data_IF_097608499139
#
_entry.id   IF_097608499139
#
_cell.length_a   1.000
_cell.length_b   1.000
_cell.length_c   1.000
_cell.angle_alpha   90.00
_cell.angle_beta   90.00
_cell.angle_gamma   90.00
#
_symmetry.space_group_name_H-M   'P 1'
#
loop_
_entity.id
_entity.type
_entity.pdbx_description
1 polymer ?
#
# COMPACT_ATOMS: atom_id res chain seq x y z
N UNK A 1 50.87 15.04 -15.07
CA UNK A 1 50.58 13.43 -15.20
C UNK A 1 50.36 13.27 -13.69
N UNK A 2 49.36 13.66 -13.08
CA UNK A 2 49.03 13.10 -11.50
C UNK A 2 47.97 12.18 -11.48
N UNK A 3 47.95 10.66 -10.82
CA UNK A 3 46.97 9.85 -10.97
C UNK A 3 46.04 10.08 -10.12
N UNK A 4 44.85 10.02 -9.72
CA UNK A 4 44.09 9.86 -8.16
C UNK A 4 43.56 8.24 -8.47
N UNK A 5 44.30 8.07 -7.34
CA UNK A 5 43.81 6.78 -6.63
C UNK A 5 42.36 6.44 -6.23
N UNK A 6 41.33 5.74 -6.77
CA UNK A 6 39.87 5.55 -6.28
C UNK A 6 39.59 5.07 -4.88
N UNK A 7 38.97 4.95 -4.16
CA UNK A 7 38.67 4.33 -2.52
C UNK A 7 38.63 2.53 -2.66
N UNK A 8 38.98 2.15 -1.49
CA UNK A 8 38.87 0.79 -1.42
C UNK A 8 37.39 0.23 -1.07
N UNK A 9 36.76 -0.50 -1.58
CA UNK A 9 36.03 -1.08 -1.49
C UNK A 9 35.73 -2.33 -0.01
N UNK A 10 34.66 -1.43 0.27
CA UNK A 10 34.01 -2.27 1.91
C UNK A 10 33.73 -3.54 1.62
N UNK A 11 34.49 -4.64 2.24
CA UNK A 11 33.53 -5.96 2.15
C UNK A 11 32.95 -5.76 3.66
N UNK A 12 31.87 -6.38 3.43
CA UNK A 12 31.14 -6.65 4.19
C UNK A 12 31.06 -8.06 4.89
N UNK A 13 31.09 -8.18 6.13
CA UNK A 13 31.19 -9.52 6.71
C UNK A 13 30.29 -10.36 6.51
N UNK A 14 30.37 -11.69 6.57
CA UNK A 14 30.12 -12.89 6.16
C UNK A 14 29.41 -13.30 7.74
N UNK A 15 28.05 -12.99 7.63
CA UNK A 15 27.21 -13.10 9.62
C UNK A 15 25.81 -13.82 9.40
N UNK A 16 25.59 -14.93 9.56
CA UNK A 16 25.15 -16.13 10.01
C UNK A 16 23.47 -15.74 9.45
N UNK A 17 22.84 -16.73 8.52
CA UNK A 17 22.43 -16.75 8.03
C UNK A 17 21.05 -17.21 9.22
N UNK A 18 20.33 -16.76 10.18
CA UNK A 18 19.38 -16.86 10.51
C UNK A 18 18.50 -16.56 9.80
N UNK A 19 17.43 -17.68 8.99
CA UNK A 19 16.32 -17.67 8.87
C UNK A 19 15.13 -17.52 9.48
N UNK A 20 14.54 -16.00 9.34
CA UNK A 20 13.56 -15.17 9.90
C UNK A 20 12.73 -15.97 9.06
N UNK A 21 11.36 -16.46 9.28
CA UNK A 21 10.42 -17.26 8.71
C UNK A 21 9.69 -15.77 7.99
N UNK A 22 10.05 -15.91 6.24
CA UNK A 22 9.55 -14.55 5.71
C UNK A 22 7.97 -14.68 4.79
N UNK A 23 7.02 -13.86 5.70
CA UNK A 23 5.91 -13.75 5.35
C UNK A 23 5.21 -14.58 5.65
N UNK A 24 4.41 -14.86 6.82
CA UNK A 24 2.99 -15.51 6.96
C UNK A 24 2.49 -15.85 6.07
N UNK A 25 2.07 -17.15 5.22
CA UNK A 25 1.12 -17.22 4.39
C UNK A 25 -0.03 -16.66 3.93
N UNK A 26 -0.26 -15.67 2.51
CA UNK A 26 -1.32 -15.68 2.57
C UNK A 26 -2.49 -16.52 2.81
N UNK A 27 -3.21 -16.62 3.64
CA UNK A 27 -4.29 -17.51 3.95
C UNK A 27 -5.43 -18.07 2.78
N UNK A 28 -4.29 -19.40 2.10
CA UNK A 28 -4.88 -20.01 0.70
C UNK A 28 -5.95 -20.89 1.79
N UNK A 29 -7.15 -20.69 1.43
CA UNK A 29 -8.20 -22.02 2.22
C UNK A 29 -8.06 -23.49 1.23
N UNK A 30 -7.72 -24.46 2.62
CA UNK A 30 -7.59 -25.37 2.03
C UNK A 30 -7.93 -26.00 0.60
N UNK A 31 -7.65 -26.99 -0.41
CA UNK A 31 -8.61 -27.05 -1.70
C UNK A 31 -9.93 -27.28 -1.09
N UNK A 32 -10.47 -28.18 -0.49
CA UNK A 32 -11.46 -28.58 -0.06
C UNK A 32 -12.72 -27.61 0.50
N UNK A 33 -11.83 -26.19 0.67
CA UNK A 33 -13.21 -25.16 1.56
C UNK A 33 -12.54 -24.04 0.68
N UNK A 34 -12.31 -24.05 -0.29
CA UNK A 34 -12.32 -23.39 -2.18
C UNK A 34 -13.60 -22.65 -2.35
N UNK A 35 -14.70 -23.98 -2.65
CA UNK A 35 -16.14 -23.65 -2.91
C UNK A 35 -16.61 -22.79 -1.77
N UNK A 36 -16.10 -23.24 -0.57
CA UNK A 36 -17.29 -22.24 0.76
C UNK A 36 -16.40 -20.99 0.86
N UNK A 37 -15.43 -20.30 0.09
CA UNK A 37 -14.62 -19.37 0.01
C UNK A 37 -16.10 -17.63 0.01
N UNK A 38 -17.14 -17.63 -0.75
CA UNK A 38 -17.74 -17.03 -0.80
C UNK A 38 -18.75 -16.68 0.43
N UNK A 39 -18.94 -18.26 1.06
CA UNK A 39 -19.66 -18.14 2.43
C UNK A 39 -18.96 -17.42 3.25
N UNK A 40 -17.59 -18.42 3.44
CA UNK A 40 -16.31 -17.44 4.72
C UNK A 40 -16.27 -15.83 4.24
N UNK A 41 -16.53 -14.81 3.46
CA UNK A 41 -16.13 -13.76 2.79
C UNK A 41 -16.99 -13.21 3.12
N UNK A 42 -18.53 -13.62 2.85
CA UNK A 42 -19.81 -12.96 3.61
C UNK A 42 -19.90 -13.19 5.29
N UNK A 43 -19.70 -14.44 5.72
CA UNK A 43 -19.65 -14.62 7.36
C UNK A 43 -18.83 -13.65 7.89
N UNK A 44 -17.32 -13.33 7.32
CA UNK A 44 -16.12 -12.47 7.94
C UNK A 44 -16.48 -11.20 7.77
N UNK A 45 -17.59 -10.49 6.50
CA UNK A 45 -17.89 -9.13 6.50
C UNK A 45 -19.43 -8.26 7.24
N UNK A 46 -20.13 -9.72 7.76
CA UNK A 46 -21.29 -9.78 9.08
C UNK A 46 -20.56 -9.51 10.11
N UNK A 47 -19.28 -10.49 10.72
CA UNK A 47 -19.00 -10.75 11.85
C UNK A 47 -18.28 -8.97 12.34
N UNK A 48 -17.43 -8.53 10.92
CA UNK A 48 -16.87 -7.19 11.14
C UNK A 48 -18.07 -6.06 11.44
N UNK A 49 -19.25 -6.24 10.62
CA UNK A 49 -20.14 -5.44 11.38
C UNK A 49 -20.54 -5.38 13.00
N UNK A 50 -21.14 -6.86 13.26
CA UNK A 50 -21.51 -6.82 14.13
C UNK A 50 -20.79 -6.38 15.60
N UNK A 51 -19.18 -7.35 15.50
CA UNK A 51 -18.48 -7.18 16.53
C UNK A 51 -17.86 -5.61 16.69
N UNK A 52 -18.46 -4.66 15.13
CA UNK A 52 -17.84 -3.49 15.17
C UNK A 52 -18.84 -2.96 15.96
N UNK A 53 -20.25 -3.16 15.97
CA UNK A 53 -21.46 -1.97 16.64
C UNK A 53 -20.57 -2.40 18.48
N UNK A 54 -20.57 -3.64 18.90
CA UNK A 54 -19.82 -4.06 20.02
C UNK A 54 -18.91 -3.25 20.33
N UNK A 55 -18.05 -3.24 19.73
CA UNK A 55 -16.42 -2.74 20.05
C UNK A 55 -16.47 -0.90 19.53
N UNK A 56 -16.89 -0.44 18.96
CA UNK A 56 -17.31 0.95 19.44
C UNK A 56 -18.04 1.10 19.92
N UNK A 57 -18.96 0.75 20.79
CA UNK A 57 -19.49 1.21 22.20
C UNK A 57 -18.23 1.09 23.04
N UNK A 58 -17.95 -0.10 23.36
CA UNK A 58 -16.53 -0.08 24.46
C UNK A 58 -15.76 0.73 24.34
N UNK A 59 -15.34 1.58 23.06
CA UNK A 59 -14.10 2.10 22.72
C UNK A 59 -14.05 3.32 23.74
N UNK A 60 -14.66 4.00 24.68
CA UNK A 60 -14.76 5.09 25.21
C UNK A 60 -13.67 4.63 26.26
N UNK A 61 -14.05 3.15 26.82
CA UNK A 61 -13.21 2.29 28.28
C UNK A 61 -12.15 1.53 27.53
N UNK A 62 -11.58 1.72 26.35
CA UNK A 62 -10.27 1.51 25.66
C UNK A 62 -8.98 2.38 25.46
N UNK A 63 -9.42 3.68 25.45
CA UNK A 63 -8.32 4.57 25.89
C UNK A 63 -8.10 4.83 23.82
N UNK A 64 -6.49 4.99 24.03
CA UNK A 64 -5.30 5.11 22.84
C UNK A 64 -5.97 3.79 22.13
N UNK A 65 -6.41 2.59 22.71
CA UNK A 65 -6.30 1.33 22.03
C UNK A 65 -7.39 0.81 21.45
N UNK A 66 -8.42 1.83 21.42
CA UNK A 66 -9.61 1.94 20.95
C UNK A 66 -9.57 2.10 19.38
N UNK A 67 -10.60 1.11 18.82
CA UNK A 67 -11.12 1.20 17.31
C UNK A 67 -11.79 2.41 17.06
N UNK A 68 -11.73 2.36 15.69
CA UNK A 68 -12.57 4.11 15.16
C UNK A 68 -14.07 3.87 15.74
N UNK A 69 -14.49 5.11 16.12
CA UNK A 69 -16.08 5.41 16.61
C UNK A 69 -16.86 5.39 15.22
N UNK A 70 -16.24 6.44 14.37
CA UNK A 70 -16.79 6.57 13.13
C UNK A 70 -16.01 6.74 11.89
N UNK A 71 -16.57 6.78 10.51
CA UNK A 71 -15.40 7.21 9.56
C UNK A 71 -16.55 8.03 8.53
N UNK A 72 -15.08 8.62 8.40
CA UNK A 72 -15.60 9.28 6.41
C UNK A 72 -15.59 8.43 5.36
N UNK A 73 -16.42 9.13 4.38
CA UNK A 73 -16.29 8.20 3.06
C UNK A 73 -14.98 8.87 2.34
N UNK A 74 -15.21 10.25 2.33
CA UNK A 74 -14.11 11.25 1.85
C UNK A 74 -13.07 11.79 2.79
N UNK A 75 -11.69 11.87 2.12
CA UNK A 75 -10.66 12.98 3.14
C UNK A 75 -10.76 13.62 3.13
N UNK A 76 -11.93 14.41 2.23
CA UNK A 76 -12.15 16.33 2.20
C UNK A 76 -12.90 15.99 3.69
N UNK A 77 -14.24 15.50 3.70
CA UNK A 77 -14.77 15.46 5.00
C UNK A 77 -14.06 15.25 6.18
N UNK A 78 -13.34 14.43 6.59
CA UNK A 78 -12.45 14.21 7.30
C UNK A 78 -11.47 15.48 7.55
N UNK A 79 -10.80 16.13 6.84
CA UNK A 79 -9.99 17.46 6.79
C UNK A 79 -11.48 18.58 7.40
N UNK A 80 -12.54 19.05 6.90
CA UNK A 80 -13.54 19.66 7.60
C UNK A 80 -13.66 19.41 8.63
N UNK A 81 -14.36 17.88 9.01
CA UNK A 81 -14.14 17.15 10.47
C UNK A 81 -13.94 17.63 11.79
N UNK A 82 -12.28 17.94 11.16
CA UNK A 82 -11.26 17.91 12.02
C UNK A 82 -10.55 19.13 11.70
N UNK A 83 -10.59 20.59 11.55
CA UNK A 83 -10.01 21.43 10.64
C UNK A 83 -8.66 21.56 11.56
N UNK A 84 -8.02 21.29 12.75
CA UNK A 84 -7.24 22.00 13.58
C UNK A 84 -6.37 20.67 14.02
N UNK A 85 -6.34 19.82 13.61
CA UNK A 85 -5.57 18.10 12.90
C UNK A 85 -5.48 17.63 11.75
N UNK A 86 -6.17 17.77 11.36
CA UNK A 86 -5.93 16.90 9.68
C UNK A 86 -6.75 18.42 8.53
N UNK A 87 -5.19 18.15 8.05
CA UNK A 87 -5.14 18.77 6.60
C UNK A 87 -4.96 18.27 5.52
N UNK A 88 -5.49 18.55 4.28
CA UNK A 88 -4.97 17.91 2.76
C UNK A 88 -4.20 18.71 1.87
N UNK A 89 -3.58 18.03 1.37
CA UNK A 89 -2.61 18.73 0.72
C UNK A 89 -2.72 18.40 -0.85
N UNK A 90 -3.54 19.12 -1.72
CA UNK A 90 -3.81 18.19 -3.31
C UNK A 90 -2.77 18.51 -4.15
N UNK A 91 -2.73 17.56 -4.81
CA UNK A 91 -1.31 16.68 -5.95
C UNK A 91 -2.29 16.73 -7.39
N UNK A 92 -3.30 16.52 -7.50
CA UNK A 92 -3.84 16.94 -9.00
C UNK A 92 -5.46 16.39 -8.38
N UNK A 93 -6.17 17.01 -9.67
CA UNK A 93 -7.94 16.60 -9.94
C UNK A 93 -8.16 15.13 -10.06
N UNK A 94 -9.42 14.81 -9.55
CA UNK A 94 -9.59 13.18 -10.14
C UNK A 94 -10.06 13.40 -11.64
N UNK A 95 -9.70 12.60 -12.43
CA UNK A 95 -9.73 12.14 -13.70
C UNK A 95 -10.44 10.79 -14.15
N UNK A 96 -11.06 11.17 -15.02
CA UNK A 96 -11.55 9.93 -16.13
C UNK A 96 -10.74 9.17 -17.42
N UNK A 97 -10.05 8.07 -16.78
CA UNK A 97 -9.61 7.62 -17.53
C UNK A 97 -10.09 6.71 -19.02
N UNK A 98 -10.10 7.32 -20.22
CA UNK A 98 -10.53 6.54 -21.51
C UNK A 98 -9.54 5.24 -22.12
N UNK A 99 -9.83 4.52 -22.19
CA UNK A 99 -9.36 3.21 -23.07
C UNK A 99 -9.90 2.83 -24.73
N UNK A 100 -8.99 2.44 -25.50
CA UNK A 100 -9.57 2.20 -26.65
C UNK A 100 -10.03 0.50 -26.60
N UNK A 101 -11.23 0.56 -27.05
CA UNK A 101 -11.46 -1.20 -27.54
C UNK A 101 -10.19 -1.67 -28.00
N UNK A 102 -10.52 -2.80 -27.03
CA UNK A 102 -8.97 -3.84 -27.27
C UNK A 102 -9.32 -4.19 -28.64
N UNK A 103 -8.56 -4.67 -29.83
CA UNK A 103 -8.43 -5.25 -30.87
C UNK A 103 -8.07 -6.36 -30.71
N UNK A 104 -8.23 -7.52 -31.50
CA UNK A 104 -8.17 -8.90 -31.39
C UNK A 104 -9.01 -10.13 -30.07
N UNK A 105 -8.14 -11.50 -30.51
CA UNK A 105 -9.48 -12.36 -29.58
C UNK A 105 -8.97 -12.39 -28.27
N UNK A 106 -10.09 -12.59 -27.73
CA UNK A 106 -11.66 -12.54 -27.77
C UNK A 106 -11.72 -11.23 -28.12
N UNK A 107 -12.36 -10.73 -29.67
CA UNK A 107 -12.86 -9.95 -29.24
C UNK A 107 -14.05 -8.77 -28.67
N UNK A 108 -13.96 -7.76 -28.09
CA UNK A 108 -14.82 -7.31 -27.63
C UNK A 108 -15.21 -7.96 -26.18
N UNK A 109 -14.25 -8.96 -25.12
CA UNK A 109 -14.46 -9.51 -24.11
C UNK A 109 -14.95 -8.50 -23.27
N UNK A 110 -16.18 -8.72 -22.05
CA UNK A 110 -16.86 -7.71 -21.12
C UNK A 110 -15.76 -6.76 -20.61
N UNK A 111 -14.78 -7.90 -19.98
CA UNK A 111 -14.06 -7.05 -18.80
C UNK A 111 -13.25 -6.10 -19.38
N UNK A 112 -12.66 -6.06 -20.90
CA UNK A 112 -12.20 -4.86 -21.88
C UNK A 112 -13.46 -3.78 -21.52
N UNK A 113 -14.69 -4.13 -22.12
CA UNK A 113 -15.64 -3.25 -22.38
C UNK A 113 -16.00 -2.60 -20.98
N UNK A 114 -15.88 -2.85 -19.73
CA UNK A 114 -15.86 -2.73 -17.97
C UNK A 114 -14.54 -1.87 -17.84
N UNK A 115 -13.43 -1.85 -18.55
CA UNK A 115 -12.42 -0.93 -18.54
C UNK A 115 -11.93 -0.11 -19.58
N UNK A 116 -12.92 0.28 -20.31
CA UNK A 116 -13.22 1.31 -21.58
C UNK A 116 -13.13 2.86 -20.36
N UNK A 117 -13.89 2.74 -19.44
CA UNK A 117 -13.51 4.06 -18.75
C UNK A 117 -13.52 3.79 -17.02
N UNK A 118 -12.36 4.09 -16.55
CA UNK A 118 -12.33 4.23 -15.16
C UNK A 118 -11.88 5.57 -14.10
N UNK A 119 -12.96 5.89 -13.50
CA UNK A 119 -12.67 7.10 -12.58
C UNK A 119 -11.52 6.78 -11.43
N UNK A 120 -10.47 7.81 -12.60
CA UNK A 120 -9.07 8.12 -11.24
C UNK A 120 -9.62 9.08 -9.84
N UNK A 121 -8.89 8.79 -8.74
CA UNK A 121 -9.67 9.82 -7.61
C UNK A 121 -8.70 10.19 -7.72
N UNK A 122 -8.87 11.40 -6.94
CA UNK A 122 -7.71 12.85 -6.54
C UNK A 122 -6.67 12.67 -5.94
N UNK A 123 -5.28 12.85 -6.41
CA UNK A 123 -4.20 13.04 -5.50
C UNK A 123 -4.19 13.83 -4.64
N UNK A 124 -3.30 13.61 -3.50
CA UNK A 124 -3.54 14.54 -2.60
C UNK A 124 -2.89 13.93 -0.96
N UNK A 125 -2.13 14.80 0.23
CA UNK A 125 -1.70 13.35 0.97
C UNK A 125 -2.73 14.46 2.15
N UNK A 126 -3.06 13.35 2.92
CA UNK A 126 -3.58 13.69 3.86
C UNK A 126 -3.02 13.81 5.50
N UNK A 127 -2.63 15.31 5.92
CA UNK A 127 -1.37 15.04 7.12
C UNK A 127 -2.51 15.13 8.46
N UNK A 128 -2.51 14.57 9.42
CA UNK A 128 -3.06 14.43 10.42
C UNK A 128 -1.96 14.53 11.58
N UNK A 129 -2.12 15.58 12.43
CA UNK A 129 -1.35 15.50 13.78
C UNK A 129 -1.92 14.90 14.72
N UNK A 130 -1.20 13.76 15.32
CA UNK A 130 -1.05 12.73 16.44
C UNK A 130 -2.16 12.13 15.46
N UNK A 131 -1.80 11.72 14.38
CA UNK A 131 -2.83 10.33 13.57
C UNK A 131 -2.10 9.36 13.97
N UNK A 132 -2.90 8.09 13.99
CA UNK A 132 -2.68 6.79 14.10
C UNK A 132 -2.53 5.87 12.67
N UNK A 133 -1.37 4.73 12.59
CA UNK A 133 -1.68 4.41 11.16
C UNK A 133 -1.64 2.66 12.08
N UNK A 134 -2.85 1.93 11.83
CA UNK A 134 -3.33 0.88 12.24
C UNK A 134 -2.92 -0.27 11.14
N UNK A 135 -2.45 -1.10 11.67
CA UNK A 135 -1.62 -2.59 11.68
C UNK A 135 -0.98 -2.60 10.06
N UNK A 136 -1.15 -3.51 9.74
CA UNK A 136 -0.45 -3.90 8.41
C UNK A 136 -1.10 -3.91 6.79
N UNK A 137 -2.64 -3.08 7.51
CA UNK A 137 -4.20 -2.45 6.61
C UNK A 137 -3.34 -0.97 6.13
N UNK A 138 -2.76 -0.56 7.10
CA UNK A 138 -2.57 0.96 6.90
C UNK A 138 -3.79 2.07 6.97
N UNK A 139 -4.90 1.23 7.95
CA UNK A 139 -6.17 1.94 8.58
C UNK A 139 -5.48 3.33 8.74
N UNK A 140 -6.01 4.34 8.46
CA UNK A 140 -5.73 5.67 9.46
C UNK A 140 -6.80 6.46 10.15
N UNK A 141 -6.40 6.66 11.17
CA UNK A 141 -7.35 7.00 12.46
C UNK A 141 -6.98 8.35 12.76
N UNK A 142 -7.90 8.86 12.71
CA UNK A 142 -7.72 10.73 13.28
C UNK A 142 -7.95 10.20 14.76
N UNK A 143 -7.52 11.72 16.14
CA UNK A 143 -7.20 11.71 17.22
C UNK A 143 -8.74 11.54 17.66
N UNK A 144 -9.78 12.70 16.96
CA UNK A 144 -11.11 12.03 17.52
C UNK A 144 -12.14 10.45 17.44
N UNK A 145 -10.86 9.60 16.88
CA UNK A 145 -11.24 8.26 16.67
C UNK A 145 -11.96 8.10 15.15
N UNK A 146 -11.56 9.03 14.22
CA UNK A 146 -12.38 8.86 13.02
C UNK A 146 -12.02 7.85 11.84
N UNK A 147 -12.30 7.08 11.12
CA UNK A 147 -11.54 6.40 10.48
C UNK A 147 -11.35 7.12 8.88
N UNK A 148 -10.65 7.62 8.06
CA UNK A 148 -10.57 7.97 7.17
C UNK A 148 -10.64 6.92 6.26
N UNK A 149 -11.58 6.51 5.38
CA UNK A 149 -11.79 5.53 4.71
C UNK A 149 -11.25 5.36 3.03
N UNK A 150 -10.78 6.60 2.89
CA UNK A 150 -10.73 7.29 1.37
C UNK A 150 -8.98 6.74 1.62
N UNK A 151 -8.30 6.59 2.37
CA UNK A 151 -7.27 6.22 2.28
C UNK A 151 -7.13 4.77 3.17
N UNK A 152 -8.17 4.10 3.97
CA UNK A 152 -7.89 2.70 4.35
C UNK A 152 -9.08 1.92 3.42
N UNK A 153 -8.32 2.13 2.34
CA UNK A 153 -9.69 0.98 1.69
C UNK A 153 -9.18 -0.31 1.66
N UNK A 154 -9.94 -1.29 2.07
CA UNK A 154 -9.95 -2.53 1.52
C UNK A 154 -10.63 -3.74 0.38
N UNK A 155 -10.07 -4.85 0.43
CA UNK A 155 -10.68 -5.52 -0.99
C UNK A 155 -12.07 -6.57 -0.42
N UNK A 156 -13.21 -5.64 -1.39
CA UNK A 156 -14.09 -6.71 -1.40
C UNK A 156 -14.93 -6.67 -0.27
N UNK A 157 -15.08 -4.80 0.78
CA UNK A 157 -15.94 -4.74 1.36
C UNK A 157 -17.06 -3.72 0.55
N UNK A 158 -18.11 -3.44 1.29
CA UNK A 158 -19.09 -2.40 0.38
C UNK A 158 -18.50 -0.56 0.94
N UNK A 159 -18.09 -1.05 2.35
CA UNK A 159 -17.72 0.42 3.38
C UNK A 159 -17.12 -0.11 4.34
N UNK A 160 -16.93 1.02 5.06
CA UNK A 160 -16.00 0.97 6.01
C UNK A 160 -16.41 0.40 7.13
N UNK A 161 -17.56 -0.02 7.87
CA UNK A 161 -18.16 -0.93 8.93
C UNK A 161 -17.87 -2.39 8.93
N UNK A 162 -17.73 -2.90 7.20
CA UNK A 162 -17.33 -4.05 7.27
C UNK A 162 -15.47 -3.85 7.41
N UNK A 163 -15.18 -3.13 7.46
CA UNK A 163 -13.25 -3.17 7.49
C UNK A 163 -12.61 -4.41 8.79
N UNK A 164 -11.92 -4.90 8.54
CA UNK A 164 -11.22 -6.11 9.17
C UNK A 164 -10.87 -5.50 9.98
N UNK A 165 -10.48 -4.34 10.49
CA UNK A 165 -9.84 -3.59 11.96
C UNK A 165 -11.06 -3.57 13.13
N UNK A 166 -12.46 -3.81 12.40
CA UNK A 166 -13.39 -3.68 13.69
C UNK A 166 -13.42 -5.84 14.02
N UNK A 167 -12.87 -6.76 13.38
CA UNK A 167 -12.77 -7.68 13.84
C UNK A 167 -12.24 -8.14 15.60
N UNK A 168 -11.58 -7.33 15.75
CA UNK A 168 -11.00 -6.95 16.86
C UNK A 168 -11.53 -5.67 18.06
N UNK A 169 -11.39 -5.92 19.22
CA UNK A 169 -12.02 -5.05 20.22
C UNK A 169 -10.97 -3.99 20.01
N UNK A 170 -9.48 -4.03 20.00
CA UNK A 170 -8.84 -2.72 20.02
C UNK A 170 -8.40 -2.94 18.41
N UNK A 171 -6.93 -1.72 18.55
CA UNK A 171 -6.15 -1.74 17.31
C UNK A 171 -5.13 -2.13 17.65
N UNK A 172 -4.53 -3.13 18.24
CA UNK A 172 -3.78 -3.44 18.81
C UNK A 172 -2.61 -2.53 20.05
N UNK A 173 -1.29 -3.48 19.56
CA UNK A 173 -0.34 -2.53 20.76
C UNK A 173 -0.07 -0.69 19.98
N UNK A 174 0.16 0.24 20.82
CA UNK A 174 0.18 1.14 20.69
C UNK A 174 1.73 1.71 20.19
N UNK A 175 2.60 2.25 19.16
CA UNK A 175 4.16 2.86 19.48
C UNK A 175 3.64 4.14 18.82
N UNK A 176 4.59 4.46 19.83
CA UNK A 176 4.92 6.27 19.34
C UNK A 176 6.30 6.31 18.40
N UNK A 177 5.65 6.94 17.48
CA UNK A 177 7.14 7.43 16.15
C UNK A 177 7.21 9.18 16.36
N UNK A 178 8.35 9.78 16.85
CA UNK A 178 8.12 10.93 17.01
C UNK A 178 8.51 11.73 15.52
N UNK A 179 8.18 12.98 15.43
CA UNK A 179 8.24 13.72 14.22
C UNK A 179 7.29 13.28 13.04
N UNK A 180 7.42 13.77 11.97
CA UNK A 180 6.32 13.84 10.22
C UNK A 180 6.95 12.24 9.99
N UNK A 181 5.72 11.36 10.00
CA UNK A 181 5.73 10.21 9.53
C UNK A 181 5.16 9.80 7.93
N UNK A 182 5.48 8.97 7.34
CA UNK A 182 4.92 9.35 5.73
C UNK A 182 4.72 7.54 6.04
N UNK A 183 3.20 6.89 5.68
CA UNK A 183 2.90 5.77 5.40
C UNK A 183 2.57 5.45 3.60
N UNK A 184 3.44 4.39 3.69
CA UNK A 184 2.90 4.10 2.22
C UNK A 184 2.26 2.76 2.42
N UNK A 185 1.94 2.59 2.95
CA UNK A 185 1.36 1.26 4.04
C UNK A 185 -0.54 1.25 3.25
N UNK A 186 -0.89 0.25 1.80
CA UNK A 186 -2.17 0.04 1.69
C UNK A 186 -2.25 -1.64 1.90
N UNK A 187 -3.02 -1.97 1.03
CA UNK A 187 -4.19 -3.32 1.29
C UNK A 187 -3.23 -4.17 0.32
N UNK A 188 -2.45 -5.64 0.29
CA UNK A 188 -1.57 -6.30 -0.42
C UNK A 188 0.15 -5.01 -0.46
N UNK A 189 0.31 -4.30 -0.17
CA UNK A 189 1.76 -3.77 -0.73
C UNK A 189 2.68 -4.92 -0.12
N UNK A 190 2.60 -5.37 1.61
CA UNK A 190 3.29 -6.24 1.84
C UNK A 190 3.81 -7.31 1.02
N UNK A 191 2.71 -7.95 0.27
CA UNK A 191 2.94 -9.46 -0.07
C UNK A 191 2.70 -9.34 -1.69
N UNK A 192 2.38 -8.74 -2.37
CA UNK A 192 2.07 -8.10 -3.73
C UNK A 192 2.82 -7.53 -4.23
N UNK A 193 3.74 -8.11 -5.43
CA UNK A 193 4.69 -7.08 -6.11
C UNK A 193 3.86 -5.85 -7.08
N UNK A 194 2.50 -5.72 -7.45
CA UNK A 194 2.04 -5.05 -8.54
C UNK A 194 1.38 -3.87 -7.64
N UNK A 195 0.59 -4.04 -5.97
CA UNK A 195 0.62 -3.63 -5.23
C UNK A 195 1.79 -2.61 -4.86
N UNK A 196 2.82 -3.09 -4.32
CA UNK A 196 3.91 -2.32 -3.87
C UNK A 196 4.00 -1.63 -4.88
N UNK A 197 4.32 -1.83 -5.80
CA UNK A 197 4.83 -1.22 -7.03
C UNK A 197 3.82 0.29 -7.53
N UNK A 198 2.88 -0.10 -7.95
CA UNK A 198 1.62 0.76 -8.19
C UNK A 198 1.10 1.28 -6.84
N UNK A 199 0.87 0.61 -5.85
CA UNK A 199 0.28 0.90 -4.32
C UNK A 199 0.98 2.36 -3.68
N UNK A 200 1.89 0.90 -3.30
CA UNK A 200 3.18 1.44 -2.56
C UNK A 200 4.01 3.05 -2.72
N UNK A 201 4.77 3.13 -3.97
CA UNK A 201 5.64 3.58 -4.58
C UNK A 201 4.75 4.82 -4.76
N UNK A 202 3.30 4.53 -5.81
CA UNK A 202 2.89 5.42 -6.05
C UNK A 202 2.54 6.57 -4.96
N UNK A 203 2.12 5.71 -4.11
CA UNK A 203 1.50 7.00 -2.68
C UNK A 203 3.02 7.55 -2.61
N UNK A 204 4.35 6.78 -2.62
CA UNK A 204 5.27 8.22 -2.78
C UNK A 204 5.80 9.15 -3.42
N UNK A 205 5.28 8.82 -5.30
CA UNK A 205 5.04 9.64 -6.25
C UNK A 205 3.63 11.20 -6.39
N UNK A 206 2.51 10.45 -5.41
CA UNK A 206 1.69 11.62 -4.56
C UNK A 206 2.50 12.17 -3.47
N UNK A 207 2.76 11.95 -2.67
CA UNK A 207 3.89 12.52 -1.87
C UNK A 207 4.88 13.79 -2.29
N UNK A 208 5.37 13.47 -3.18
CA UNK A 208 6.71 14.00 -3.93
C UNK A 208 5.83 15.54 -4.79
N UNK A 209 4.80 15.11 -4.95
CA UNK A 209 3.76 16.25 -5.93
C UNK A 209 2.74 16.98 -5.02
N UNK A 210 2.28 16.72 -3.59
CA UNK A 210 2.07 17.37 -2.82
C UNK A 210 2.04 18.14 -1.82
N UNK A 211 3.23 17.90 -1.26
CA UNK A 211 4.55 18.46 -0.38
C UNK A 211 5.52 17.72 -0.82
N UNK A 212 6.53 19.47 -2.25
CA UNK A 212 7.36 18.85 -2.36
C UNK A 212 8.73 19.66 -1.69
N UNK A 213 9.47 18.60 -1.33
CA UNK A 213 10.99 18.90 -0.34
C UNK A 213 10.61 19.01 1.12
N UNK A 214 9.12 18.15 1.11
CA UNK A 214 8.81 17.99 2.66
C UNK A 214 9.60 16.96 3.34
N UNK A 215 10.39 17.19 4.79
CA UNK A 215 10.99 16.20 5.54
C UNK A 215 10.36 15.04 6.13
N UNK A 216 10.22 13.30 6.20
CA UNK A 216 10.00 12.79 6.69
C UNK A 216 10.64 11.87 7.72
N UNK A 217 10.56 11.97 8.74
CA UNK A 217 11.51 11.09 9.46
C UNK A 217 11.57 9.41 9.81
N UNK A 218 10.54 9.23 9.33
CA UNK A 218 10.17 7.94 8.83
C UNK A 218 9.14 7.60 8.03
N UNK A 219 9.46 6.13 7.59
CA UNK A 219 9.15 5.81 6.80
C UNK A 219 7.66 4.39 7.02
N UNK A 220 6.27 4.61 7.19
CA UNK A 220 5.83 2.97 6.85
C UNK A 220 5.70 2.57 5.53
N UNK A 221 6.46 1.47 5.26
CA UNK A 221 6.32 0.66 4.58
C UNK A 221 7.15 -0.70 4.81
N UNK A 222 6.46 -1.80 3.83
CA UNK A 222 6.95 -2.71 3.75
C UNK A 222 8.78 -3.09 3.56
N UNK A 223 9.56 -3.55 3.91
CA UNK A 223 10.67 -3.66 3.38
C UNK A 223 11.30 -4.95 3.67
N UNK A 224 11.02 -6.41 4.12
CA UNK A 224 11.39 -7.52 4.37
C UNK A 224 11.90 -8.16 3.14
N UNK A 225 11.06 -7.73 1.87
CA UNK A 225 11.68 -8.50 0.88
C UNK A 225 12.51 -7.93 -0.47
N UNK A 226 13.69 -8.84 -0.72
CA UNK A 226 14.34 -8.02 -1.26
C UNK A 226 14.31 -6.89 -2.38
N UNK A 227 13.21 -6.93 -3.31
CA UNK A 227 12.45 -6.27 -4.67
C UNK A 227 12.14 -4.95 -3.71
N UNK A 228 11.70 -5.31 -2.60
CA UNK A 228 10.61 -4.15 -1.67
C UNK A 228 12.15 -2.73 -1.41
N UNK A 229 13.18 -3.67 -1.37
CA UNK A 229 14.53 -2.75 -0.53
C UNK A 229 14.90 -1.78 -1.55
N UNK A 230 15.23 -2.69 -3.23
CA UNK A 230 15.49 -2.34 -4.77
C UNK A 230 14.47 -1.10 -4.84
N UNK A 231 13.63 -1.71 -5.04
CA UNK A 231 12.48 -0.67 -5.35
C UNK A 231 12.64 0.73 -4.94
N UNK A 232 12.59 1.05 -3.33
CA UNK A 232 12.60 1.81 -2.19
C UNK A 232 13.93 2.92 -2.62
N UNK A 233 15.14 2.20 -2.95
CA UNK A 233 16.08 2.81 -2.97
C UNK A 233 16.24 3.42 -5.05
N UNK A 234 15.85 2.77 -5.82
CA UNK A 234 15.63 3.01 -6.67
C UNK A 234 14.73 4.45 -6.90
N UNK A 235 13.50 4.18 -6.19
CA UNK A 235 13.01 5.06 -5.86
C UNK A 235 13.05 6.72 -5.31
N UNK A 236 14.45 6.40 -4.75
CA UNK A 236 14.77 7.58 -4.33
C UNK A 236 14.09 7.78 -2.51
N UNK A 237 14.03 6.95 -2.06
CA UNK A 237 12.89 7.26 -0.42
C UNK A 237 14.57 6.28 0.52
N UNK A 238 14.91 7.65 1.08
CA UNK A 238 15.91 7.79 1.90
C UNK A 238 15.90 7.80 3.50
N UNK A 239 14.57 8.31 3.94
CA UNK A 239 14.00 8.17 5.33
C UNK A 239 13.86 6.72 5.95
N UNK A 240 14.04 6.73 7.39
CA UNK A 240 14.29 5.82 7.96
C UNK A 240 12.67 5.07 8.05
N UNK A 241 13.31 3.40 7.64
CA UNK A 241 12.19 2.31 7.41
C UNK A 241 11.50 1.98 8.66
N UNK A 242 9.80 1.96 8.90
CA UNK A 242 9.20 1.16 9.37
C UNK A 242 8.09 0.03 8.97
N UNK A 243 8.68 -0.93 9.52
CA UNK A 243 7.88 -1.98 9.05
C UNK A 243 6.74 -2.20 9.53
N UNK A 244 5.30 -2.14 8.66
CA UNK A 244 4.03 -2.52 9.06
C UNK A 244 3.87 -3.80 9.81
N UNK A 245 3.38 -4.13 11.15
CA UNK A 245 2.97 -5.23 11.60
C UNK A 245 1.61 -5.45 12.39
N UNK A 246 1.01 -6.54 11.98
CA UNK A 246 -0.17 -7.00 12.42
C UNK A 246 -0.21 -6.42 13.69
N UNK A 247 -1.71 -6.43 14.61
CA UNK A 247 -1.44 -5.95 16.26
C UNK A 247 -0.82 -4.90 16.38
N UNK A 248 -0.19 -3.93 15.57
CA UNK A 248 0.53 -2.62 16.27
C UNK A 248 -0.08 -1.29 15.54
N UNK A 249 -0.33 -0.64 16.50
CA UNK A 249 -0.67 1.10 15.66
C UNK A 249 0.40 1.62 15.56
N UNK A 250 0.67 2.21 14.89
CA UNK A 250 1.78 3.60 14.66
C UNK A 250 1.34 4.75 14.70
N UNK A 251 1.71 5.90 15.65
CA UNK A 251 1.14 7.28 16.44
C UNK A 251 2.49 8.33 16.12
N UNK A 252 2.10 8.57 15.17
CA UNK A 252 2.80 9.93 15.05
C UNK A 252 2.58 11.29 15.45
N UNK A 253 3.48 12.17 15.01
CA UNK A 253 3.88 13.80 15.95
C UNK A 253 2.38 13.92 14.69
N UNK A 254 3.08 14.05 13.59
CA UNK A 254 2.57 14.09 12.05
C UNK A 254 2.34 12.81 11.54
N UNK A 255 1.51 12.52 11.59
CA UNK A 255 1.22 11.25 10.26
C UNK A 255 0.67 11.97 8.77
N UNK A 256 1.64 11.64 7.72
CA UNK A 256 1.18 11.79 6.56
C UNK A 256 0.96 10.64 5.59
N UNK A 257 -0.15 10.67 4.78
CA UNK A 257 -1.27 9.68 4.28
C UNK A 257 -1.63 10.14 2.85
N UNK A 258 -0.99 9.80 1.52
CA UNK A 258 -0.96 9.92 0.96
C UNK A 258 -2.47 9.05 0.19
N UNK A 259 -3.00 9.92 -0.60
CA UNK A 259 -4.26 8.79 -1.42
C UNK A 259 -3.98 7.36 -2.02
N UNK A 260 -5.00 6.43 -2.49
CA UNK A 260 -4.72 5.33 -3.10
C UNK A 260 -4.18 5.73 -4.35
N UNK A 261 -3.75 5.56 -5.14
CA UNK A 261 -3.03 5.96 -6.32
C UNK A 261 -4.11 4.68 -7.42
N UNK A 262 -4.54 3.84 -7.26
CA UNK A 262 -4.28 2.78 -7.97
C UNK A 262 -5.74 1.79 -7.03
N UNK A 263 -6.66 2.60 -6.61
CA UNK A 263 -7.65 1.62 -5.78
C UNK A 263 -8.91 0.44 -6.83
N UNK A 264 -8.45 0.63 -7.90
CA UNK A 264 -10.04 -0.36 -8.39
C UNK A 264 -8.38 -0.54 -9.80
N UNK A 265 -7.56 -0.75 -9.33
CA UNK A 265 -6.35 -1.63 -10.63
C UNK A 265 -6.35 -0.88 -11.65
N UNK A 266 -6.60 -0.02 -12.04
CA UNK A 266 -6.63 1.09 -13.40
C UNK A 266 -5.23 1.34 -14.05
N UNK A 267 -4.36 1.34 -13.19
CA UNK A 267 -2.58 1.61 -13.47
C UNK A 267 -2.92 2.99 -14.10
N UNK A 268 -3.26 4.24 -13.25
CA UNK A 268 -2.80 5.54 -13.85
C UNK A 268 -1.75 6.57 -14.51
N UNK A 269 -2.49 6.79 -16.20
CA UNK A 269 -1.12 6.90 -16.64
C UNK A 269 0.26 7.82 -15.87
N UNK A 270 -0.50 8.93 -14.97
CA UNK A 270 0.44 9.67 -14.29
C UNK A 270 1.50 8.83 -13.65
N UNK A 271 0.91 7.82 -13.06
CA UNK A 271 1.68 7.02 -12.24
C UNK A 271 2.47 5.91 -12.82
N UNK A 272 2.34 5.55 -14.11
CA UNK A 272 3.28 4.71 -14.99
C UNK A 272 4.27 5.79 -15.30
N UNK A 273 4.36 6.99 -15.97
CA UNK A 273 4.81 8.10 -16.13
C UNK A 273 6.31 8.42 -15.07
N UNK A 274 5.17 8.38 -13.49
CA UNK A 274 6.31 8.98 -12.43
C UNK A 274 7.11 7.52 -12.38
N UNK A 275 6.69 6.14 -12.27
CA UNK A 275 7.69 4.96 -12.50
C UNK A 275 8.88 5.06 -13.57
N UNK A 276 8.14 5.13 -14.24
CA UNK A 276 9.33 5.24 -15.78
C UNK A 276 10.72 6.02 -15.29
N UNK A 277 10.07 7.41 -14.92
CA UNK A 277 10.98 8.22 -14.38
C UNK A 277 12.03 7.83 -13.71
N UNK A 278 11.27 7.38 -12.69
CA UNK A 278 11.91 6.75 -11.11
C UNK A 278 12.67 5.29 -11.47
N UNK A 279 12.17 4.57 -11.98
CA UNK A 279 12.89 3.43 -12.19
C UNK A 279 13.61 3.39 -13.66
N UNK A 280 13.99 4.58 -14.34
CA UNK A 280 14.41 4.40 -15.61
C UNK A 280 15.29 3.00 -15.65
N UNK A 281 14.94 2.98 -16.88
CA UNK A 281 15.30 1.22 -17.45
C UNK A 281 16.78 1.72 -17.91
N UNK A 282 17.90 0.75 -17.29
CA UNK A 282 19.14 1.39 -17.93
C UNK A 282 19.17 0.14 -18.82
N UNK A 283 19.89 0.50 -20.59
CA UNK A 283 19.99 -0.76 -21.08
C UNK A 283 21.19 -1.19 -20.48
N UNK A 284 21.17 -2.79 -20.37
CA UNK A 284 21.52 -3.68 -19.61
C UNK A 284 22.69 -3.74 -21.02
N UNK A 285 23.51 -4.22 -20.74
CA UNK A 285 24.82 -4.68 -21.13
C UNK A 285 24.38 -5.48 -22.60
N UNK A 286 25.16 -6.14 -22.87
CA UNK A 286 24.76 -7.63 -24.12
C UNK A 286 23.91 -8.57 -23.49
N UNK A 287 22.77 -7.96 -23.03
CA UNK A 287 21.50 -9.36 -22.58
C UNK A 287 20.83 -9.70 -23.37
N UNK A 288 19.48 -10.82 -23.49
CA UNK A 288 18.91 -11.12 -24.47
C UNK A 288 17.74 -10.74 -25.04
N UNK A 289 17.91 -10.54 -26.19
CA UNK A 289 16.68 -9.63 -27.23
C UNK A 289 15.43 -10.07 -26.50
N UNK A 290 15.39 -10.96 -25.89
CA UNK A 290 13.84 -11.73 -25.62
C UNK A 290 13.80 -12.66 -24.53
N UNK A 291 13.12 -11.98 -23.58
CA UNK A 291 12.48 -12.67 -22.11
C UNK A 291 11.42 -13.91 -22.08
N UNK A 292 11.41 -14.53 -22.39
CA UNK A 292 10.86 -15.97 -22.09
C UNK A 292 10.13 -15.89 -20.83
N UNK A 293 9.08 -16.35 -20.68
CA UNK A 293 8.75 -16.67 -18.85
C UNK A 293 7.98 -17.51 -19.14
N UNK A 294 8.17 -18.87 -18.70
CA UNK A 294 7.32 -20.14 -18.53
C UNK A 294 6.01 -19.96 -17.72
N UNK A 295 4.58 -20.43 -18.89
CA UNK A 295 3.22 -20.22 -17.58
C UNK A 295 2.71 -21.49 -17.73
N UNK A 296 3.45 -22.39 -16.73
CA UNK A 296 2.58 -23.74 -16.09
C UNK A 296 1.66 -23.32 -14.92
N UNK A 297 1.00 -24.37 -15.06
CA UNK A 297 -0.30 -24.60 -14.12
C UNK A 297 0.26 -25.16 -12.40
N UNK A 298 1.35 -25.75 -12.27
CA UNK A 298 2.04 -25.63 -11.42
C UNK A 298 2.37 -24.74 -10.22
N UNK A 299 2.82 -24.80 -8.78
CA UNK A 299 3.24 -23.77 -8.32
C UNK A 299 4.58 -23.39 -8.57
N UNK A 300 4.63 -22.17 -8.36
CA UNK A 300 6.17 -21.75 -8.89
C UNK A 300 7.32 -21.82 -10.21
N UNK A 301 6.19 -22.02 -11.34
CA UNK A 301 6.45 -22.65 -12.89
C UNK A 301 6.86 -21.56 -13.32
N UNK A 302 7.02 -20.41 -12.89
CA UNK A 302 7.28 -19.22 -13.48
C UNK A 302 9.17 -19.30 -14.03
N UNK A 303 9.87 -19.75 -14.23
CA UNK A 303 11.10 -19.78 -14.67
C UNK A 303 11.35 -18.89 -15.92
N UNK A 304 12.82 -17.72 -16.22
CA UNK A 304 13.29 -17.63 -17.15
C UNK A 304 13.85 -18.40 -17.97
N UNK A 305 12.94 -19.00 -19.32
CA UNK A 305 14.07 -19.89 -20.68
C UNK A 305 14.95 -18.71 -21.14
N UNK A 306 15.97 -19.08 -20.97
CA UNK A 306 16.92 -18.80 -21.89
C UNK A 306 17.37 -19.42 -22.97
N UNK A 307 16.34 -19.57 -24.08
CA UNK A 307 16.23 -19.78 -25.33
C UNK A 307 18.30 -19.64 -26.18
N UNK A 308 18.66 -20.76 -26.20
CA UNK A 308 20.36 -20.92 -27.29
C UNK A 308 19.48 -19.89 -28.67
N UNK A 309 20.38 -18.72 -29.46
CA UNK A 309 20.08 -18.00 -30.26
C UNK A 309 20.40 -18.80 -31.36
#
# INVERSE_FOLDING_TARGET
>A
MAAFGGPPAHRLPAGVAGRAPAGGPVSRLPPALRPWWPVFKRAHRILAVLLGVLHRRLAPLLGPRAVPRTATGRSQDTARGEPGTVHLHPAGPAETLRRRAVTGHPAGHWRFGQARSAQIPARYTLAVSGGRLVGSYGATVTPCGVLDYQTSGYFGIAGWREHPIFLRPTVGRVVRERGTVLSLVTRGVGVNYYHFLLDGLGRYGIFEQSLPGEHVDAIVVPHRLRYQRELLGLAGVSARLVEPRAGVTIMADRLLVPSTPNQDLDAPPWLVDWLRRRLPARPGGDGPRRLYLSRGTRRNTRSYLQEEQ
#
